data_IF_052073304830
#
_entry.id   IF_052073304830
#
_cell.length_a   1.000
_cell.length_b   1.000
_cell.length_c   1.000
_cell.angle_alpha   90.00
_cell.angle_beta   90.00
_cell.angle_gamma   90.00
#
_symmetry.space_group_name_H-M   'P 1'
#
loop_
_entity.id
_entity.type
_entity.pdbx_description
1 polymer ?
#
# COMPACT_ATOMS: atom_id res chain seq x y z
N UNK A 1 19.59 -29.97 14.02
CA UNK A 1 19.93 -28.49 14.32
C UNK A 1 18.30 -27.72 14.85
N UNK A 2 18.29 -27.95 16.08
CA UNK A 2 16.74 -27.68 16.25
C UNK A 2 16.65 -26.12 15.81
N UNK A 3 15.90 -25.26 15.42
CA UNK A 3 15.96 -24.16 15.35
C UNK A 3 15.06 -23.78 16.41
N UNK A 4 15.41 -22.73 16.83
CA UNK A 4 14.74 -22.16 18.14
C UNK A 4 13.63 -21.24 17.80
N UNK A 5 12.81 -21.29 17.38
CA UNK A 5 11.90 -20.20 16.78
C UNK A 5 11.31 -19.31 18.02
N UNK A 6 12.23 -17.87 17.76
CA UNK A 6 12.33 -16.78 19.31
C UNK A 6 10.71 -16.53 19.63
N UNK A 7 10.26 -16.95 20.70
CA UNK A 7 9.14 -16.93 20.94
C UNK A 7 8.20 -15.60 21.08
N UNK A 8 7.54 -15.25 20.14
CA UNK A 8 6.80 -13.43 21.01
C UNK A 8 6.24 -14.52 22.49
N UNK A 9 6.47 -12.76 23.27
CA UNK A 9 5.99 -12.50 24.52
C UNK A 9 4.79 -12.59 23.88
N UNK A 10 3.69 -13.42 25.58
CA UNK A 10 2.15 -12.17 25.25
C UNK A 10 2.33 -10.79 25.38
N UNK A 11 3.03 -10.54 26.23
CA UNK A 11 3.36 -8.93 26.40
C UNK A 11 3.67 -8.65 24.70
N UNK A 12 4.36 -9.23 24.12
CA UNK A 12 4.46 -8.29 22.55
C UNK A 12 3.88 -8.50 22.26
N UNK A 13 3.15 -9.89 21.93
CA UNK A 13 1.42 -9.90 21.40
C UNK A 13 0.67 -9.06 21.58
N UNK A 14 0.56 -8.61 22.58
CA UNK A 14 -0.93 -7.52 23.62
C UNK A 14 0.11 -6.42 23.34
N UNK A 15 0.95 -5.74 23.20
CA UNK A 15 1.65 -4.24 22.59
C UNK A 15 1.52 -4.04 21.38
N UNK A 16 1.63 -5.00 20.92
CA UNK A 16 1.35 -5.20 19.19
C UNK A 16 -0.37 -5.23 18.79
N UNK A 17 -1.05 -5.80 19.60
CA UNK A 17 -2.24 -5.29 19.20
C UNK A 17 -3.32 -4.60 20.17
N UNK A 18 -2.41 -3.76 20.73
CA UNK A 18 -3.30 -2.34 21.64
C UNK A 18 -2.62 -1.10 21.41
N UNK A 19 -1.18 -0.88 20.28
CA UNK A 19 -0.75 -0.28 19.71
C UNK A 19 -1.60 0.79 18.76
N UNK A 20 -1.41 2.31 18.94
CA UNK A 20 -2.15 2.72 17.97
C UNK A 20 -1.45 2.87 16.62
N UNK A 21 -1.90 2.41 15.34
CA UNK A 21 -1.19 2.01 14.25
C UNK A 21 -0.56 3.52 13.55
N UNK A 22 1.05 4.18 13.55
CA UNK A 22 1.27 5.37 12.87
C UNK A 22 1.90 5.04 11.39
N UNK A 23 1.32 6.04 10.67
CA UNK A 23 1.88 5.64 9.42
C UNK A 23 3.07 5.90 9.18
N UNK A 24 4.08 5.16 8.17
CA UNK A 24 4.73 6.01 7.89
C UNK A 24 4.99 6.07 6.40
N UNK A 25 6.41 6.18 5.72
CA UNK A 25 6.45 6.75 4.10
C UNK A 25 5.60 5.83 3.43
N UNK A 26 6.05 4.13 3.84
CA UNK A 26 5.63 3.33 2.27
C UNK A 26 4.25 3.25 2.94
N UNK A 27 3.63 3.15 4.07
CA UNK A 27 2.01 3.29 3.79
C UNK A 27 1.34 4.62 3.08
N UNK A 28 1.74 5.71 3.67
CA UNK A 28 1.34 6.66 2.72
C UNK A 28 0.98 6.63 1.76
N UNK A 29 2.61 6.67 0.92
CA UNK A 29 2.65 6.17 -0.63
C UNK A 29 1.58 5.44 -0.98
N UNK A 30 1.15 3.82 -0.33
CA UNK A 30 0.61 3.53 -0.77
C UNK A 30 -0.81 4.04 -0.96
N UNK A 31 -1.56 4.65 0.74
CA UNK A 31 -2.65 5.28 0.65
C UNK A 31 -3.08 6.02 -0.46
N UNK A 32 -1.54 7.00 -0.74
CA UNK A 32 -2.49 7.66 -2.07
C UNK A 32 -2.95 7.19 -3.57
N UNK A 33 -1.59 5.62 -3.75
CA UNK A 33 -2.15 4.71 -4.76
C UNK A 33 -3.31 4.25 -4.25
N UNK A 34 -3.84 3.81 -3.39
CA UNK A 34 -5.02 3.27 -3.30
C UNK A 34 -6.41 4.32 -3.49
N UNK A 35 -5.92 5.11 -3.34
CA UNK A 35 -6.83 6.68 -3.43
C UNK A 35 -7.69 6.59 -4.67
N UNK A 36 -6.25 7.23 -5.79
CA UNK A 36 -6.26 7.09 -6.95
C UNK A 36 -7.43 5.57 -7.81
N UNK A 37 -6.93 4.30 -7.10
CA UNK A 37 -7.70 3.34 -7.57
C UNK A 37 -9.30 3.59 -7.26
N UNK A 38 -9.44 3.56 -6.10
CA UNK A 38 -10.25 3.99 -4.98
C UNK A 38 -11.72 4.83 -5.98
N UNK A 39 -11.36 6.11 -6.00
CA UNK A 39 -11.94 7.58 -6.47
C UNK A 39 -12.22 7.70 -7.76
N UNK A 40 -10.92 7.48 -8.57
CA UNK A 40 -11.18 7.84 -9.97
C UNK A 40 -10.25 9.03 -10.33
N UNK A 41 -10.78 9.94 -9.23
CA UNK A 41 -10.21 11.20 -9.12
C UNK A 41 -10.29 12.10 -7.91
N UNK A 42 -9.48 11.23 -6.78
CA UNK A 42 -9.17 12.00 -5.75
C UNK A 42 -8.39 13.60 -5.41
N UNK A 43 -9.03 13.88 -4.72
CA UNK A 43 -8.65 15.81 -4.70
C UNK A 43 -7.08 15.39 -4.80
N UNK A 44 -6.55 16.46 -5.17
CA UNK A 44 -4.96 16.50 -5.15
C UNK A 44 -5.12 17.81 -6.04
N UNK A 45 -3.51 18.38 -5.36
CA UNK A 45 -3.04 19.66 -6.04
C UNK A 45 -2.00 18.57 -7.05
N UNK A 46 -1.56 19.74 -8.46
CA UNK A 46 -0.60 19.79 -8.90
C UNK A 46 0.68 20.18 -8.38
N UNK A 47 1.85 19.46 -9.11
CA UNK A 47 2.88 19.24 -8.50
C UNK A 47 3.55 19.52 -9.84
N UNK A 48 4.02 20.64 -9.85
CA UNK A 48 5.41 21.04 -10.99
C UNK A 48 6.35 20.63 -11.25
N UNK A 49 7.06 19.68 -12.34
CA UNK A 49 8.42 19.48 -12.38
C UNK A 49 9.42 20.45 -11.86
N UNK A 50 10.27 19.57 -11.18
CA UNK A 50 11.61 20.52 -10.72
C UNK A 50 12.63 19.75 -10.37
N UNK A 51 13.44 19.96 -9.36
CA UNK A 51 14.59 19.19 -8.82
C UNK A 51 14.88 18.93 -7.58
N UNK A 52 14.96 17.53 -7.06
CA UNK A 52 15.26 17.19 -5.64
C UNK A 52 16.97 17.98 -5.47
N UNK A 53 17.29 17.93 -4.59
CA UNK A 53 18.86 18.19 -4.05
C UNK A 53 18.60 16.50 -2.85
N UNK A 54 19.91 16.57 -2.86
CA UNK A 54 19.88 15.06 -1.63
C UNK A 54 21.45 14.81 -1.51
N UNK A 55 21.74 13.97 -0.62
CA UNK A 55 23.39 13.93 -0.44
C UNK A 55 23.63 12.62 -1.10
N UNK A 56 24.33 12.51 -1.54
CA UNK A 56 25.39 10.78 -2.04
C UNK A 56 26.88 11.12 -1.55
N UNK A 57 26.85 10.12 -0.68
CA UNK A 57 28.05 10.04 -0.17
C UNK A 57 29.04 11.20 0.21
N UNK A 58 27.88 12.09 0.76
CA UNK A 58 28.51 13.44 1.28
C UNK A 58 28.60 14.46 0.63
N UNK A 59 28.47 14.24 -0.85
CA UNK A 59 28.30 15.48 -1.71
C UNK A 59 26.56 15.29 -2.18
N UNK A 60 26.33 16.84 -2.43
CA UNK A 60 24.99 17.38 -2.67
C UNK A 60 24.71 16.89 -4.14
N UNK A 61 23.93 15.89 -4.55
CA UNK A 61 23.56 16.28 -6.18
C UNK A 61 21.83 16.49 -5.79
N UNK A 62 22.23 16.59 -7.06
CA UNK A 62 20.84 17.03 -8.03
C UNK A 62 20.03 16.06 -9.01
N UNK A 63 18.54 15.60 -8.78
CA UNK A 63 17.96 15.18 -10.37
C UNK A 63 16.66 15.53 -10.58
N UNK A 64 16.14 15.61 -11.92
CA UNK A 64 15.54 15.95 -12.05
C UNK A 64 14.00 15.41 -11.44
N UNK A 65 13.19 15.87 -11.26
CA UNK A 65 11.85 15.38 -10.65
C UNK A 65 10.19 15.66 -11.91
N UNK A 66 10.22 15.05 -12.33
CA UNK A 66 8.39 14.88 -13.09
C UNK A 66 7.28 15.57 -12.57
N UNK A 67 6.75 16.40 -13.24
CA UNK A 67 5.64 16.79 -12.78
C UNK A 67 4.88 16.03 -12.45
N UNK A 68 3.43 15.82 -11.45
CA UNK A 68 2.95 15.08 -10.92
C UNK A 68 1.75 15.71 -10.07
N UNK A 69 1.13 14.89 -9.31
CA UNK A 69 -0.44 14.85 -8.34
C UNK A 69 0.77 14.82 -6.69
N UNK A 70 0.15 15.74 -5.64
CA UNK A 70 0.43 15.55 -4.33
C UNK A 70 -1.15 15.71 -3.86
N UNK A 71 -1.09 14.76 -3.13
CA UNK A 71 -1.99 14.15 -2.07
C UNK A 71 -1.90 14.66 -0.91
N UNK A 72 -3.07 15.03 0.34
CA UNK A 72 -2.69 14.81 0.94
C UNK A 72 -3.10 13.61 1.99
N UNK A 73 -2.10 12.97 2.89
CA UNK A 73 -2.63 11.41 3.72
C UNK A 73 -1.94 12.20 4.85
N UNK A 74 -2.91 11.99 5.78
CA UNK A 74 -3.03 12.70 7.08
C UNK A 74 -2.45 13.50 7.85
N UNK A 75 -2.39 14.30 6.55
CA UNK A 75 -1.73 16.19 6.94
C UNK A 75 -0.10 15.96 5.95
N UNK A 76 0.34 14.96 5.55
CA UNK A 76 1.03 14.85 5.22
C UNK A 76 1.42 14.83 3.43
N UNK A 77 2.02 15.87 2.76
CA UNK A 77 2.08 15.75 0.92
C UNK A 77 2.86 14.69 0.71
N UNK A 78 2.14 13.74 0.13
CA UNK A 78 2.35 12.74 -0.92
C UNK A 78 2.83 13.05 -1.95
N UNK A 79 3.78 12.52 -3.22
CA UNK A 79 3.53 13.05 -4.24
C UNK A 79 4.19 12.44 -5.68
N UNK A 80 3.06 11.93 -6.62
CA UNK A 80 3.07 10.43 -7.33
C UNK A 80 3.51 11.26 -8.62
N UNK A 81 3.81 10.96 -9.65
CA UNK A 81 4.02 11.36 -10.99
C UNK A 81 2.94 11.23 -11.99
N UNK A 82 3.26 11.83 -12.78
CA UNK A 82 1.95 11.52 -13.88
C UNK A 82 2.21 10.18 -14.76
N UNK A 83 3.38 9.44 -14.25
CA UNK A 83 2.83 8.26 -14.81
C UNK A 83 2.38 7.18 -13.79
N UNK A 84 3.02 7.61 -13.07
CA UNK A 84 2.66 6.10 -12.04
C UNK A 84 1.18 6.67 -11.47
N UNK A 85 0.82 8.19 -11.28
CA UNK A 85 -1.10 8.05 -11.75
C UNK A 85 -1.70 7.68 -12.28
N UNK A 86 -1.42 7.60 -14.03
CA UNK A 86 -1.56 6.49 -14.65
C UNK A 86 -2.14 5.40 -14.88
N UNK A 87 -0.84 4.68 -13.96
CA UNK A 87 -0.68 3.11 -14.00
C UNK A 87 -1.94 3.12 -12.62
N UNK A 88 -2.36 3.84 -11.74
CA UNK A 88 -2.87 3.25 -11.26
C UNK A 88 -4.39 3.71 -11.63
N UNK A 89 -4.89 4.47 -12.40
CA UNK A 89 -5.76 4.61 -13.19
C UNK A 89 -6.36 4.00 -13.81
N UNK A 90 -5.06 3.32 -14.65
CA UNK A 90 -5.28 2.53 -15.90
C UNK A 90 -5.74 0.72 -14.80
N UNK A 91 -4.83 0.69 -14.15
CA UNK A 91 -5.45 -0.41 -13.11
C UNK A 91 -6.93 -0.34 -12.35
N UNK A 92 -7.61 0.63 -12.17
CA UNK A 92 -8.87 0.68 -11.82
C UNK A 92 -9.75 0.68 -13.27
N UNK A 93 -9.22 1.06 -13.98
CA UNK A 93 -9.98 1.30 -15.67
C UNK A 93 -10.22 -0.13 -16.23
N UNK A 94 -9.66 -1.39 -15.42
CA UNK A 94 -9.23 -2.97 -15.39
C UNK A 94 -10.84 -3.26 -15.11
N UNK A 95 -11.73 -2.54 -13.93
CA UNK A 95 -12.42 -3.10 -13.11
C UNK A 95 -13.42 -2.45 -13.18
N UNK A 96 -14.08 -2.35 -13.87
CA UNK A 96 -14.85 -0.59 -14.07
C UNK A 96 -16.13 -0.66 -12.78
N UNK A 97 -16.58 -2.31 -12.88
CA UNK A 97 -17.70 -2.07 -12.42
C UNK A 97 -17.38 -3.13 -10.79
N UNK A 98 -16.21 -3.18 -10.55
CA UNK A 98 -15.92 -3.41 -9.13
C UNK A 98 -16.08 -2.49 -7.93
N UNK A 99 -16.37 -3.33 -7.16
CA UNK A 99 -16.34 -2.74 -5.59
C UNK A 99 -15.03 -1.90 -5.21
N UNK A 100 -15.57 -1.09 -4.26
CA UNK A 100 -13.69 -0.46 -3.78
C UNK A 100 -14.11 -0.20 -2.24
N UNK A 101 -13.24 -0.60 -1.47
CA UNK A 101 -12.75 -0.55 0.01
C UNK A 101 -14.13 -0.76 0.61
N UNK A 102 -14.43 -1.90 0.41
CA UNK A 102 -15.68 -2.73 1.16
C UNK A 102 -15.12 -3.52 2.58
N UNK A 103 -15.58 -2.55 3.76
CA UNK A 103 -15.25 -3.75 5.17
C UNK A 103 -16.46 -4.27 5.34
N UNK A 104 -16.27 -5.19 6.03
CA UNK A 104 -16.66 -6.30 6.58
C UNK A 104 -16.16 -7.02 7.70
N UNK A 105 -17.00 -7.73 8.20
CA UNK A 105 -16.61 -8.24 9.87
C UNK A 105 -17.47 -9.51 10.00
N UNK A 106 -16.88 -10.27 10.89
CA UNK A 106 -17.47 -11.83 11.26
C UNK A 106 -16.75 -11.85 12.79
N UNK A 107 -17.97 -12.34 12.56
CA UNK A 107 -17.90 -13.04 14.59
C UNK A 107 -17.45 -14.54 14.27
N UNK A 108 -16.38 -14.92 15.08
CA UNK A 108 -15.45 -16.42 15.29
C UNK A 108 -15.70 -16.35 16.88
N UNK A 109 -16.99 -16.14 17.86
CA UNK A 109 -16.88 -16.24 18.94
C UNK A 109 -16.08 -15.71 20.30
N UNK A 110 -14.70 -16.09 19.99
CA UNK A 110 -13.68 -15.34 20.84
C UNK A 110 -12.99 -14.27 20.47
N UNK A 111 -13.52 -13.85 19.23
CA UNK A 111 -13.04 -12.84 18.16
C UNK A 111 -13.81 -12.58 17.62
N UNK A 112 -14.04 -11.25 16.97
CA UNK A 112 -14.22 -10.59 15.75
C UNK A 112 -13.44 -10.01 14.89
N UNK A 113 -13.57 -10.61 13.94
CA UNK A 113 -12.73 -10.10 12.39
C UNK A 113 -12.93 -9.08 11.95
N UNK A 114 -12.12 -8.49 11.41
CA UNK A 114 -12.41 -7.39 10.71
C UNK A 114 -11.38 -7.15 9.45
N UNK A 115 -11.99 -7.27 8.23
CA UNK A 115 -11.44 -6.84 6.87
C UNK A 115 -11.85 -5.78 5.99
N UNK A 116 -11.02 -4.99 5.62
CA UNK A 116 -10.63 -4.27 3.94
C UNK A 116 -10.38 -4.62 3.09
N UNK A 117 -11.48 -5.06 2.03
CA UNK A 117 -11.28 -5.26 0.48
C UNK A 117 -10.96 -4.38 -0.41
N UNK A 118 -9.42 -4.32 -0.60
CA UNK A 118 -9.42 -2.67 -1.64
C UNK A 118 -10.43 -3.14 -3.23
N UNK A 119 -10.28 -3.91 -3.83
CA UNK A 119 -11.19 -4.16 -4.93
C UNK A 119 -12.29 -6.16 -4.69
N UNK A 120 -13.23 -5.86 -5.19
CA UNK A 120 -14.14 -7.18 -4.93
C UNK A 120 -14.95 -6.56 -6.02
N UNK A 121 -14.11 -8.13 -7.59
CA UNK A 121 -14.87 -7.79 -8.50
C UNK A 121 -15.40 -9.53 -9.09
N UNK A 122 -16.87 -9.25 -8.83
CA UNK A 122 -17.92 -10.45 -8.91
C UNK A 122 -17.19 -11.20 -7.30
N UNK A 123 -16.81 -12.22 -7.48
CA UNK A 123 -16.60 -13.51 -6.57
C UNK A 123 -14.64 -13.60 -6.47
N UNK A 124 -14.25 -12.43 -6.92
CA UNK A 124 -12.55 -12.82 -6.93
C UNK A 124 -12.41 -11.28 -6.09
N UNK A 125 -11.35 -11.48 -5.12
CA UNK A 125 -10.70 -10.05 -4.41
C UNK A 125 -9.55 -9.86 -4.70
N UNK A 126 -9.46 -8.58 -5.20
CA UNK A 126 -8.17 -7.98 -5.78
C UNK A 126 -7.34 -7.16 -4.35
N UNK A 127 -6.10 -7.61 -4.03
CA UNK A 127 -5.29 -6.37 -2.70
C UNK A 127 -4.14 -5.97 -3.34
N UNK A 128 -3.99 -4.57 -3.27
CA UNK A 128 -3.13 -3.73 -3.89
C UNK A 128 -1.68 -3.86 -2.65
N UNK A 129 -0.94 -4.08 -3.68
CA UNK A 129 0.60 -3.87 -2.56
C UNK A 129 1.49 -3.70 -3.12
N UNK A 130 1.53 -1.74 -2.34
CA UNK A 130 3.00 -1.12 -3.06
C UNK A 130 4.24 -1.65 -2.87
N UNK A 131 5.43 -1.61 -3.23
CA UNK A 131 6.49 -2.64 -2.71
C UNK A 131 8.19 -1.82 -3.15
N UNK A 132 8.72 -1.58 -2.22
CA UNK A 132 9.90 -0.86 -2.75
C UNK A 132 11.32 -1.82 -2.55
N UNK A 133 11.03 -2.95 -3.12
CA UNK A 133 12.07 -3.89 -3.27
C UNK A 133 11.43 -5.12 -3.68
N UNK A 134 12.14 -6.14 -4.31
CA UNK A 134 11.66 -7.20 -4.76
C UNK A 134 11.02 -8.10 -4.41
N UNK A 135 9.81 -8.39 -4.80
CA UNK A 135 8.82 -9.19 -3.60
C UNK A 135 9.36 -10.84 -3.66
N UNK A 136 9.07 -11.02 -2.47
CA UNK A 136 9.41 -12.35 -2.04
C UNK A 136 8.05 -13.14 -2.22
N UNK A 137 8.15 -14.02 -2.82
CA UNK A 137 6.62 -15.21 -3.40
C UNK A 137 5.76 -15.66 -1.96
N UNK A 138 6.81 -16.07 -1.10
CA UNK A 138 6.47 -17.01 0.68
C UNK A 138 5.75 -16.04 1.42
N UNK A 139 5.78 -14.11 1.23
CA UNK A 139 5.57 -13.25 2.07
C UNK A 139 3.66 -13.42 1.69
N UNK A 140 3.57 -14.15 0.42
CA UNK A 140 2.02 -13.85 -0.14
C UNK A 140 1.59 -15.54 0.08
N UNK A 141 2.18 -16.24 -0.23
CA UNK A 141 1.69 -17.55 -0.30
C UNK A 141 1.30 -17.81 0.76
N UNK A 142 2.15 -17.81 1.92
CA UNK A 142 1.96 -17.87 3.74
C UNK A 142 0.94 -17.27 4.42
N UNK A 143 0.50 -15.97 3.47
CA UNK A 143 -0.04 -14.78 4.21
C UNK A 143 -1.29 -15.56 4.83
N UNK A 144 -2.05 -15.23 6.04
CA UNK A 144 -3.02 -15.38 6.65
C UNK A 144 -4.12 -14.49 5.74
N UNK A 145 -3.79 -13.42 5.52
CA UNK A 145 -4.86 -12.67 5.27
C UNK A 145 -5.67 -12.72 4.01
N UNK A 146 -4.85 -13.56 2.86
CA UNK A 146 -6.07 -13.64 1.95
C UNK A 146 -6.99 -15.05 2.46
N UNK A 147 -6.67 -16.01 2.90
CA UNK A 147 -7.37 -16.92 4.02
C UNK A 147 -8.58 -16.70 4.52
N UNK A 148 -8.33 -15.26 5.29
CA UNK A 148 -9.51 -14.86 5.97
C UNK A 148 -10.27 -13.73 4.87
N UNK A 149 -10.01 -13.55 4.57
CA UNK A 149 -10.97 -12.18 3.14
C UNK A 149 -11.33 -13.17 2.55
N UNK A 150 -11.03 -14.17 1.66
CA UNK A 150 -11.85 -15.26 1.18
C UNK A 150 -13.41 -15.52 1.80
N UNK A 151 -12.86 -16.13 2.88
CA UNK A 151 -13.96 -16.38 4.05
C UNK A 151 -15.17 -15.32 4.58
N UNK A 152 -14.36 -13.78 4.64
CA UNK A 152 -15.51 -12.66 5.51
C UNK A 152 -16.10 -11.99 4.37
N UNK A 153 -15.57 -12.55 2.94
CA UNK A 153 -16.78 -11.83 1.67
C UNK A 153 -16.85 -12.74 0.77
N UNK A 154 -17.05 -14.16 1.28
CA UNK A 154 -17.49 -15.44 0.61
C UNK A 154 -17.42 -15.66 -0.84
N UNK A 155 -15.73 -15.17 -0.69
CA UNK A 155 -14.89 -15.09 -2.23
C UNK A 155 -14.24 -16.73 -2.65
N UNK A 156 -14.24 -16.77 -3.89
CA UNK A 156 -13.41 -17.93 -4.22
C UNK A 156 -11.81 -17.91 -4.78
N UNK A 157 -11.50 -16.79 -5.44
CA UNK A 157 -10.22 -16.09 -5.81
C UNK A 157 -9.83 -15.10 -5.17
N UNK A 158 -8.40 -14.74 -4.58
CA UNK A 158 -7.92 -13.82 -4.45
C UNK A 158 -6.69 -13.35 -4.95
N UNK A 159 -6.45 -12.35 -5.23
CA UNK A 159 -4.89 -11.73 -6.53
C UNK A 159 -4.14 -10.87 -5.34
N UNK A 160 -2.78 -11.12 -5.36
CA UNK A 160 -1.95 -10.03 -5.12
C UNK A 160 -1.56 -9.04 -6.55
N UNK A 161 -2.02 -7.94 -6.35
CA UNK A 161 -1.88 -7.29 -7.56
C UNK A 161 -0.55 -6.10 -6.85
N UNK A 162 0.92 -6.85 -7.34
CA UNK A 162 1.91 -6.00 -6.86
C UNK A 162 2.29 -4.88 -7.78
N UNK A 163 2.59 -3.67 -7.12
CA UNK A 163 2.66 -2.28 -7.60
C UNK A 163 4.00 -2.42 -7.32
N UNK A 164 5.28 -1.89 -7.93
CA UNK A 164 6.54 -1.59 -7.88
C UNK A 164 6.85 -0.24 -8.15
N UNK A 165 7.71 0.41 -6.95
CA UNK A 165 8.00 2.03 -6.79
C UNK A 165 9.39 1.45 -7.18
N UNK A 166 10.33 1.26 -8.76
CA UNK A 166 11.57 1.42 -8.60
C UNK A 166 12.42 2.03 -8.35
N UNK A 167 13.66 2.03 -7.59
CA UNK A 167 14.95 3.11 -7.38
C UNK A 167 14.11 3.75 -6.37
N UNK A 168 13.17 3.70 -5.16
CA UNK A 168 12.57 4.43 -4.16
C UNK A 168 13.22 4.09 -3.10
N UNK A 169 13.94 4.98 -2.68
CA UNK A 169 15.08 5.14 -1.38
C UNK A 169 13.97 6.13 -0.59
N UNK A 170 14.06 5.63 0.83
CA UNK A 170 13.28 6.36 2.16
C UNK A 170 14.36 7.80 2.51
N UNK A 171 15.45 7.83 2.55
CA UNK A 171 16.00 9.08 3.05
C UNK A 171 16.66 10.24 1.65
N UNK A 172 16.11 9.49 0.76
CA UNK A 172 16.10 10.68 -0.78
C UNK A 172 14.75 11.25 -1.14
N UNK A 173 13.83 10.19 -0.97
CA UNK A 173 13.01 10.49 -1.79
C UNK A 173 11.27 10.76 -0.38
N UNK A 174 11.58 10.29 0.82
CA UNK A 174 10.63 10.37 1.84
C UNK A 174 9.35 10.58 1.47
N UNK A 175 8.07 11.52 1.04
CA UNK A 175 6.89 11.51 0.75
C UNK A 175 7.08 11.89 -0.95
N UNK A 176 7.50 12.20 -1.49
CA UNK A 176 7.88 12.56 -2.83
C UNK A 176 8.33 11.37 -3.94
N UNK A 177 7.61 10.56 -4.58
CA UNK A 177 8.14 9.25 -4.96
C UNK A 177 8.50 9.65 -6.66
N UNK A 178 8.14 10.94 -6.93
CA UNK A 178 8.13 11.34 -8.36
C UNK A 178 9.68 10.66 -9.13
N UNK A 179 9.46 10.31 -10.15
CA UNK A 179 10.97 9.55 -11.21
C UNK A 179 11.14 8.02 -10.86
#
# INVERSE_FOLDING_TARGET
MSGDYEFETEQSVIDTITRDFQGNEYTRIGTAFHRIVEEGTPKCEKAPAGTRKFLYYGKETEEPVPAGRTFDVDGFKVSLDIAQCKVALSYRNQFPDAWHEMRLYKDYGRAMITGCADIIDGIELRDIKTKYSEPNDEDYINSVQWRYYLELFSANVFHFDLFIFEGYKKEKHGYDVRG
#
